data_IF_203028829034
#
_entry.id   IF_203028829034
#
_cell.length_a   1.000
_cell.length_b   1.000
_cell.length_c   1.000
_cell.angle_alpha   90.00
_cell.angle_beta   90.00
_cell.angle_gamma   90.00
#
_symmetry.space_group_name_H-M   'P 1'
#
loop_
_entity.id
_entity.type
_entity.pdbx_description
1 polymer ?
#
# COMPACT_ATOMS: atom_id res chain seq x y z
N UNK A 1 -5.58 16.95 35.33
CA UNK A 1 -6.33 18.17 34.80
C UNK A 1 -6.85 17.70 33.40
N UNK A 2 -8.64 17.17 33.41
CA UNK A 2 -9.04 16.27 32.37
C UNK A 2 -9.12 17.02 30.50
N UNK A 3 -8.39 16.87 30.17
CA UNK A 3 -8.66 17.41 28.75
C UNK A 3 -9.12 16.73 27.35
N UNK A 4 -10.72 16.86 27.15
CA UNK A 4 -11.44 15.76 26.91
C UNK A 4 -10.89 15.53 25.14
N UNK A 5 -11.14 14.33 24.83
CA UNK A 5 -10.73 13.73 23.45
C UNK A 5 -12.00 13.48 22.97
N UNK A 6 -12.09 14.31 21.33
CA UNK A 6 -13.28 14.55 20.78
C UNK A 6 -12.81 13.98 19.24
N UNK A 7 -13.63 12.63 19.40
CA UNK A 7 -13.57 12.11 17.66
C UNK A 7 -13.96 12.93 16.52
N UNK A 8 -13.63 12.32 15.45
CA UNK A 8 -14.04 13.30 13.99
C UNK A 8 -14.30 11.97 12.86
N UNK A 9 -15.07 10.74 13.43
CA UNK A 9 -15.67 10.15 12.76
C UNK A 9 -16.92 9.99 11.95
N UNK A 10 -17.28 11.41 11.37
CA UNK A 10 -18.35 11.40 10.99
C UNK A 10 -18.11 12.35 9.66
N UNK A 11 -17.26 11.87 8.86
CA UNK A 11 -17.61 12.58 6.93
C UNK A 11 -17.53 11.24 6.13
N UNK A 12 -18.22 10.52 6.25
CA UNK A 12 -18.95 9.32 5.21
C UNK A 12 -20.55 9.38 4.60
N UNK A 13 -20.51 9.68 3.70
CA UNK A 13 -21.75 9.94 3.33
C UNK A 13 -22.57 11.51 2.45
N UNK A 14 -21.61 11.84 1.74
CA UNK A 14 -22.25 12.49 0.26
C UNK A 14 -21.78 12.51 -0.92
N UNK A 15 -22.30 11.55 -1.95
CA UNK A 15 -22.61 11.83 -3.58
C UNK A 15 -21.41 10.55 -4.03
N UNK A 16 -22.51 9.64 -4.15
CA UNK A 16 -21.79 8.78 -5.15
C UNK A 16 -23.36 9.06 -6.32
N UNK A 17 -22.86 9.66 -7.30
CA UNK A 17 -23.26 9.76 -8.66
C UNK A 17 -22.78 10.71 -9.50
N UNK A 18 -21.47 10.33 -10.65
CA UNK A 18 -21.65 10.99 -11.36
C UNK A 18 -21.24 9.61 -12.26
N UNK A 19 -22.57 9.57 -13.29
CA UNK A 19 -23.08 8.54 -14.71
C UNK A 19 -21.94 9.37 -15.62
N UNK A 20 -21.43 8.20 -16.31
CA UNK A 20 -20.72 8.10 -17.19
C UNK A 20 -21.29 8.21 -18.64
N UNK A 21 -21.31 9.75 -19.17
CA UNK A 21 -21.63 10.11 -20.13
C UNK A 21 -20.60 9.03 -21.20
N UNK A 22 -21.14 7.97 -21.84
CA UNK A 22 -20.18 7.30 -22.83
C UNK A 22 -21.54 7.91 -24.06
N UNK A 23 -20.37 8.96 -24.74
CA UNK A 23 -21.02 9.59 -26.78
C UNK A 23 -20.01 8.51 -27.06
N UNK A 24 -20.23 6.85 -27.73
CA UNK A 24 -19.58 6.78 -29.13
C UNK A 24 -20.62 7.04 -30.22
N UNK A 25 -19.95 7.94 -30.80
CA UNK A 25 -20.55 8.09 -32.29
C UNK A 25 -20.38 6.65 -33.51
N UNK A 26 -21.11 6.18 -33.65
CA UNK A 26 -20.88 4.94 -34.70
C UNK A 26 -22.00 5.21 -35.83
N UNK A 27 -22.03 5.81 -36.61
CA UNK A 27 -22.99 6.13 -37.84
C UNK A 27 -23.63 5.08 -38.59
N UNK A 28 -25.15 4.54 -38.45
CA UNK A 28 -25.92 3.64 -39.02
C UNK A 28 -25.48 3.20 -40.67
N UNK A 29 -25.38 2.55 -40.67
CA UNK A 29 -25.68 2.44 -42.19
C UNK A 29 -26.78 0.85 -42.28
N UNK A 30 -28.03 0.59 -42.80
CA UNK A 30 -28.83 0.35 -42.70
C UNK A 30 -28.86 -1.01 -44.14
N UNK A 31 -30.31 -2.13 -43.52
CA UNK A 31 -29.92 -3.18 -44.59
C UNK A 31 -29.87 -4.40 -44.04
N UNK A 32 -30.94 -5.37 -44.06
CA UNK A 32 -32.80 -5.14 -44.71
C UNK A 32 -33.18 -6.48 -43.95
N UNK A 33 -34.29 -6.27 -43.77
CA UNK A 33 -35.51 -7.49 -43.68
C UNK A 33 -34.87 -8.65 -43.42
N UNK A 34 -35.67 -9.76 -42.75
CA UNK A 34 -36.45 -10.23 -42.62
C UNK A 34 -37.74 -10.81 -41.09
N UNK A 35 -38.56 -10.84 -41.43
CA UNK A 35 -40.03 -11.54 -40.43
C UNK A 35 -39.57 -12.97 -40.15
N UNK A 36 -40.31 -13.26 -39.00
CA UNK A 36 -40.68 -14.65 -39.32
C UNK A 36 -41.07 -15.02 -37.85
N UNK A 37 -41.88 -15.23 -37.16
CA UNK A 37 -42.64 -15.94 -36.14
C UNK A 37 -42.13 -16.22 -34.61
N UNK A 38 -42.85 -15.60 -33.67
CA UNK A 38 -44.14 -16.40 -32.99
C UNK A 38 -43.40 -16.60 -31.72
N UNK A 39 -44.14 -16.28 -30.36
CA UNK A 39 -44.89 -17.73 -29.47
C UNK A 39 -43.99 -17.07 -28.29
N UNK A 40 -44.55 -16.17 -27.06
CA UNK A 40 -44.58 -16.26 -25.92
C UNK A 40 -44.29 -17.49 -25.17
N UNK A 41 -43.54 -17.03 -23.71
CA UNK A 41 -44.25 -18.18 -22.72
C UNK A 41 -43.89 -17.37 -21.55
N UNK A 42 -44.28 -16.74 -21.04
CA UNK A 42 -44.43 -16.02 -19.96
C UNK A 42 -45.19 -17.52 -18.78
N UNK A 43 -44.33 -17.52 -17.52
CA UNK A 43 -44.96 -18.16 -17.07
C UNK A 43 -44.13 -17.27 -15.27
N UNK A 44 -44.50 -16.94 -14.65
CA UNK A 44 -44.23 -16.36 -12.90
C UNK A 44 -45.12 -17.86 -11.61
N UNK A 45 -44.27 -17.78 -10.88
CA UNK A 45 -45.02 -18.71 -9.94
C UNK A 45 -43.57 -19.19 -8.83
N UNK A 46 -43.50 -18.36 -7.42
CA UNK A 46 -44.02 -17.90 -6.46
C UNK A 46 -45.02 -18.85 -5.92
N UNK A 47 -43.77 -19.58 -5.15
CA UNK A 47 -44.19 -19.52 -3.79
C UNK A 47 -45.52 -20.66 -3.17
N UNK A 48 -45.23 -21.93 -2.67
CA UNK A 48 -45.53 -22.29 -1.13
C UNK A 48 -45.76 -24.08 -1.13
N UNK A 49 -44.96 -24.41 -0.06
CA UNK A 49 -45.30 -24.92 1.51
C UNK A 49 -44.63 -25.39 2.45
N UNK A 50 -44.44 -24.91 3.55
CA UNK A 50 -44.02 -25.29 5.23
C UNK A 50 -44.51 -26.20 5.19
N UNK A 51 -43.83 -27.41 5.82
CA UNK A 51 -44.86 -28.46 6.62
C UNK A 51 -43.60 -29.84 6.93
N UNK A 52 -43.00 -29.78 7.90
CA UNK A 52 -43.34 -30.36 9.29
C UNK A 52 -43.09 -31.60 9.38
N UNK A 53 -41.99 -32.11 10.28
CA UNK A 53 -41.84 -32.85 11.03
C UNK A 53 -40.28 -34.16 10.65
N UNK A 54 -39.91 -35.47 11.04
CA UNK A 54 -38.72 -35.09 12.14
C UNK A 54 -38.34 -36.37 12.29
N UNK A 55 -36.79 -36.09 12.96
CA UNK A 55 -35.91 -37.31 13.29
C UNK A 55 -35.73 -38.70 12.39
N UNK A 56 -34.61 -39.08 12.61
CA UNK A 56 -33.97 -40.31 12.77
C UNK A 56 -32.56 -40.44 12.80
N UNK A 57 -31.81 -40.89 14.27
CA UNK A 57 -30.78 -40.99 14.32
C UNK A 57 -29.74 -41.72 13.42
N UNK A 58 -28.44 -41.14 13.58
CA UNK A 58 -27.35 -42.25 13.32
C UNK A 58 -25.68 -41.60 14.13
N UNK A 59 -25.43 -42.03 15.03
CA UNK A 59 -23.95 -41.90 15.73
C UNK A 59 -22.79 -41.65 14.97
N UNK A 60 -21.86 -40.44 14.66
CA UNK A 60 -20.23 -41.06 14.22
C UNK A 60 -19.72 -40.13 15.24
N UNK A 61 -18.98 -40.65 16.30
CA UNK A 61 -17.96 -39.67 16.59
C UNK A 61 -16.80 -38.81 15.95
N UNK A 62 -16.66 -37.86 15.77
CA UNK A 62 -15.12 -37.27 15.79
C UNK A 62 -14.56 -36.30 16.75
N UNK A 63 -13.47 -36.74 17.03
CA UNK A 63 -12.64 -35.76 17.96
C UNK A 63 -11.73 -34.93 16.81
N UNK A 64 -12.25 -33.45 17.26
CA UNK A 64 -12.00 -32.41 16.34
C UNK A 64 -10.88 -31.61 17.47
N UNK A 65 -10.11 -32.70 17.70
CA UNK A 65 -8.81 -31.78 18.63
C UNK A 65 -8.26 -31.17 17.39
N UNK A 66 -8.72 -29.48 17.35
CA UNK A 66 -8.38 -28.75 16.78
C UNK A 66 -6.62 -28.59 17.16
N UNK A 67 -5.99 -29.02 17.36
CA UNK A 67 -4.50 -28.49 17.37
C UNK A 67 -4.08 -27.31 15.87
N UNK A 68 -4.54 -26.44 16.24
CA UNK A 68 -3.90 -25.30 15.51
C UNK A 68 -2.19 -25.04 15.65
N UNK A 69 -1.76 -25.50 14.85
CA UNK A 69 -0.27 -25.27 14.51
C UNK A 69 0.11 -23.58 14.00
N UNK A 70 0.27 -23.17 15.21
CA UNK A 70 0.77 -21.45 14.86
C UNK A 70 2.06 -21.88 13.98
N UNK A 71 1.65 -21.98 12.39
CA UNK A 71 2.71 -21.61 11.37
C UNK A 71 3.48 -20.42 12.06
N UNK A 72 4.67 -20.24 12.27
CA UNK A 72 5.60 -19.46 12.59
C UNK A 72 5.93 -18.98 11.26
N UNK A 73 5.11 -17.16 10.88
CA UNK A 73 5.61 -17.09 9.44
C UNK A 73 7.19 -16.41 10.15
N UNK A 74 7.98 -16.80 9.32
CA UNK A 74 9.54 -17.06 8.86
C UNK A 74 9.64 -15.24 8.68
N UNK A 75 9.79 -14.66 9.70
CA UNK A 75 10.48 -13.04 9.88
C UNK A 75 11.07 -12.85 8.25
N UNK A 76 10.70 -11.75 8.06
CA UNK A 76 12.12 -11.32 6.86
C UNK A 76 12.04 -9.96 7.04
N UNK A 77 13.27 -9.39 6.53
CA UNK A 77 13.73 -7.82 6.77
C UNK A 77 12.90 -7.21 6.18
N UNK A 78 12.79 -5.90 6.94
CA UNK A 78 12.33 -4.50 6.38
C UNK A 78 13.17 -3.83 5.97
N UNK A 79 12.96 -2.63 5.55
CA UNK A 79 13.67 -1.59 5.00
C UNK A 79 13.07 -0.09 5.03
N UNK A 80 13.03 0.76 5.77
CA UNK A 80 12.90 1.99 5.44
C UNK A 80 13.47 3.35 5.52
N UNK A 81 13.40 4.04 4.29
CA UNK A 81 14.09 4.68 3.97
C UNK A 81 13.23 6.09 4.92
N UNK A 82 14.11 6.67 5.52
CA UNK A 82 13.89 8.40 6.19
C UNK A 82 14.33 9.14 5.29
N UNK A 83 13.21 10.51 4.47
CA UNK A 83 13.76 11.23 3.91
C UNK A 83 13.47 12.53 4.96
N UNK A 84 14.65 12.88 5.55
CA UNK A 84 14.23 14.28 6.56
C UNK A 84 14.22 15.47 5.54
N UNK A 85 13.53 16.36 5.74
CA UNK A 85 13.26 17.62 5.43
C UNK A 85 13.08 18.90 6.02
N UNK A 86 14.03 20.50 5.98
CA UNK A 86 13.24 21.50 6.47
C UNK A 86 11.58 21.83 5.60
N UNK A 87 10.53 22.50 5.97
CA UNK A 87 9.89 23.45 5.60
C UNK A 87 10.17 23.99 4.38
N UNK A 88 11.53 24.39 4.21
CA UNK A 88 11.96 25.15 2.96
C UNK A 88 13.05 24.23 2.39
N UNK A 89 12.69 23.71 1.69
CA UNK A 89 12.74 22.24 0.34
C UNK A 89 13.86 23.77 -0.74
N UNK A 90 15.29 22.39 -0.48
CA UNK A 90 16.59 23.34 -1.71
C UNK A 90 16.30 22.67 -2.81
N UNK A 91 16.77 22.61 -3.71
CA UNK A 91 16.66 21.91 -5.23
C UNK A 91 17.73 20.46 -5.07
N UNK A 92 18.63 20.70 -4.11
CA UNK A 92 19.27 19.32 -3.71
C UNK A 92 18.23 18.02 -3.04
N UNK A 93 17.26 18.69 -2.23
CA UNK A 93 16.63 17.93 -1.52
C UNK A 93 15.34 17.87 -1.80
N UNK A 94 14.80 18.55 -2.69
CA UNK A 94 13.69 17.43 -3.89
C UNK A 94 14.36 16.60 -4.79
N UNK A 95 15.61 16.60 -5.66
CA UNK A 95 16.83 16.12 -6.24
C UNK A 95 16.80 14.36 -5.36
N UNK A 96 16.99 14.51 -4.01
CA UNK A 96 17.34 13.66 -3.22
C UNK A 96 15.63 12.35 -3.59
N UNK A 97 14.82 12.91 -2.96
CA UNK A 97 13.39 12.48 -2.83
C UNK A 97 13.02 11.82 -4.13
N UNK A 98 13.33 13.03 -5.28
CA UNK A 98 12.61 12.42 -6.69
C UNK A 98 13.50 11.12 -6.91
N UNK A 99 14.36 10.89 -6.77
CA UNK A 99 15.87 10.08 -6.97
C UNK A 99 15.39 8.64 -6.29
N UNK A 100 15.10 9.08 -4.89
CA UNK A 100 14.80 7.46 -3.81
C UNK A 100 13.37 6.90 -4.54
N UNK A 101 12.04 7.92 -4.72
CA UNK A 101 11.23 7.39 -5.01
C UNK A 101 11.37 7.03 -6.45
N UNK A 102 12.04 7.50 -7.47
CA UNK A 102 12.64 6.61 -8.81
C UNK A 102 13.47 5.20 -8.63
N UNK A 103 14.37 5.15 -7.68
CA UNK A 103 14.48 3.87 -7.24
C UNK A 103 13.92 2.74 -6.38
N UNK A 104 12.70 3.19 -5.77
CA UNK A 104 12.00 2.16 -5.50
C UNK A 104 10.67 1.64 -5.95
N UNK A 105 10.35 2.80 -6.85
CA UNK A 105 9.29 2.90 -8.33
C UNK A 105 10.02 1.43 -9.08
N UNK A 106 11.46 1.38 -9.65
CA UNK A 106 12.11 1.04 -10.51
C UNK A 106 12.07 -0.52 -10.19
N UNK A 107 13.11 -0.14 -9.11
CA UNK A 107 13.55 -1.58 -8.69
C UNK A 107 13.12 -2.64 -7.40
N UNK A 108 12.22 -1.91 -6.71
CA UNK A 108 11.92 -2.76 -5.18
C UNK A 108 9.96 -2.25 -5.72
N UNK A 109 9.25 -2.25 -6.48
CA UNK A 109 8.00 -1.85 -6.35
C UNK A 109 7.17 -2.93 -6.25
N UNK A 110 7.93 -4.14 -6.16
CA UNK A 110 7.35 -5.73 -5.32
C UNK A 110 7.14 -5.38 -3.65
N UNK A 111 8.84 -5.09 -3.21
CA UNK A 111 8.85 -5.53 -1.93
C UNK A 111 8.09 -4.30 -1.20
N UNK A 112 7.75 -2.63 -2.08
CA UNK A 112 6.88 -1.70 -1.52
C UNK A 112 5.31 -2.21 -1.40
N UNK A 113 4.99 -3.13 -2.67
CA UNK A 113 3.90 -3.66 -2.72
C UNK A 113 3.49 -4.42 -1.52
N UNK A 114 4.74 -5.12 -1.23
CA UNK A 114 4.91 -6.27 -0.20
C UNK A 114 5.04 -5.76 1.70
N UNK A 115 4.87 -4.61 1.29
CA UNK A 115 5.32 -3.46 2.78
C UNK A 115 6.64 -3.69 2.96
N UNK A 116 7.63 -4.59 2.67
CA UNK A 116 9.12 -5.35 2.93
C UNK A 116 9.83 -3.92 2.91
N UNK A 117 9.61 -2.81 1.33
CA UNK A 117 10.13 -1.18 1.56
C UNK A 117 9.38 -0.32 2.16
N UNK A 118 9.45 0.45 2.77
CA UNK A 118 8.45 1.72 2.76
C UNK A 118 9.66 3.10 2.93
N UNK A 119 8.99 4.07 2.07
CA UNK A 119 9.50 5.59 2.21
C UNK A 119 9.06 6.42 3.57
N UNK A 120 9.82 7.02 4.09
CA UNK A 120 8.91 8.56 4.40
C UNK A 120 10.17 9.82 4.52
N UNK A 121 8.72 10.40 4.41
CA UNK A 121 9.19 11.62 3.58
C UNK A 121 8.66 12.92 4.75
N UNK A 122 10.17 13.47 6.09
CA UNK A 122 9.60 13.81 7.24
C UNK A 122 10.13 15.44 7.09
N UNK A 123 9.25 16.56 7.75
CA UNK A 123 9.71 17.98 8.15
C UNK A 123 10.00 17.57 9.52
N UNK A 124 11.14 18.08 9.38
CA UNK A 124 11.93 18.18 10.73
C UNK A 124 11.45 19.29 11.89
N UNK A 125 10.87 20.91 10.80
CA UNK A 125 10.59 21.80 11.57
C UNK A 125 8.85 21.20 11.95
N UNK A 126 8.25 20.19 11.98
CA UNK A 126 7.08 19.72 12.48
C UNK A 126 7.28 18.75 13.79
N UNK A 127 6.58 19.22 14.76
CA UNK A 127 6.15 18.80 15.92
C UNK A 127 6.21 17.35 15.84
N UNK A 128 5.40 16.90 15.16
CA UNK A 128 5.02 15.64 15.01
C UNK A 128 5.87 14.46 14.52
N UNK A 129 7.08 15.45 14.31
CA UNK A 129 8.26 14.25 13.91
C UNK A 129 9.54 14.73 14.90
N UNK A 130 9.43 15.10 15.49
CA UNK A 130 10.19 15.67 16.79
C UNK A 130 10.93 14.60 16.79
N UNK A 131 10.59 13.58 17.47
CA UNK A 131 11.01 12.24 18.15
C UNK A 131 11.49 11.40 17.37
N UNK A 132 11.26 11.26 16.05
CA UNK A 132 11.97 10.65 15.06
C UNK A 132 12.71 11.39 14.62
N UNK A 133 12.98 13.07 14.32
CA UNK A 133 14.06 13.15 13.78
C UNK A 133 15.43 13.63 15.02
N UNK A 134 14.78 13.45 16.43
CA UNK A 134 15.97 13.32 17.12
C UNK A 134 16.56 11.81 17.37
N UNK A 135 15.62 11.10 16.83
CA UNK A 135 16.51 9.71 17.35
C UNK A 135 17.25 9.37 15.58
N UNK A 136 17.15 9.92 15.14
CA UNK A 136 18.03 9.78 13.35
C UNK A 136 19.21 10.94 13.70
N UNK A 137 19.18 12.18 14.96
CA UNK A 137 20.04 13.13 14.86
C UNK A 137 19.63 14.29 13.61
N UNK A 138 18.20 14.10 12.95
CA UNK A 138 18.13 14.95 11.78
C UNK A 138 17.66 16.69 11.99
N UNK A 139 18.84 17.38 12.25
CA UNK A 139 18.21 18.95 12.51
C UNK A 139 18.20 19.45 11.16
N UNK A 140 18.36 18.98 10.13
CA UNK A 140 17.24 19.41 8.93
C UNK A 140 17.27 18.49 7.95
N UNK A 141 18.01 18.58 6.77
CA UNK A 141 17.80 17.57 5.27
C UNK A 141 18.95 16.78 5.46
N UNK A 142 18.49 15.12 5.72
CA UNK A 142 19.30 13.86 5.68
C UNK A 142 18.29 12.76 5.04
N UNK A 143 19.13 11.54 4.80
CA UNK A 143 18.50 10.68 4.01
C UNK A 143 19.11 9.18 4.60
N UNK A 144 18.34 8.57 5.27
CA UNK A 144 18.83 7.34 6.05
C UNK A 144 17.96 5.62 5.48
N UNK A 145 18.90 5.23 5.51
CA UNK A 145 18.36 3.68 5.12
C UNK A 145 17.67 2.54 6.34
N UNK A 146 16.94 2.08 6.72
CA UNK A 146 16.79 1.57 8.11
C UNK A 146 16.87 0.21 7.91
N UNK A 147 17.35 -1.03 8.50
CA UNK A 147 16.92 -2.27 8.26
C UNK A 147 16.51 -2.45 9.67
N UNK A 148 15.09 -3.29 9.49
CA UNK A 148 14.42 -3.79 10.91
C UNK A 148 14.73 -5.40 10.12
N UNK A 149 14.84 -5.92 11.34
CA UNK A 149 15.21 -7.31 11.08
C UNK A 149 15.30 -8.11 12.97
N UNK A 150 14.28 -9.45 13.17
CA UNK A 150 14.31 -10.02 14.53
C UNK A 150 14.54 -8.90 15.45
N UNK A 151 13.66 -8.13 15.52
CA UNK A 151 13.45 -6.65 16.59
C UNK A 151 14.78 -5.52 16.59
N UNK A 152 16.39 -5.87 15.40
CA UNK A 152 17.13 -5.66 15.52
C UNK A 152 17.24 -4.48 14.55
N UNK A 153 17.49 -3.09 14.59
CA UNK A 153 17.92 -1.74 13.63
C UNK A 153 19.09 -1.45 13.22
N UNK A 154 19.15 -1.84 12.33
CA UNK A 154 20.71 -1.07 12.00
C UNK A 154 20.20 0.04 10.57
N UNK A 155 21.09 0.91 10.93
CA UNK A 155 20.97 2.32 10.29
C UNK A 155 22.24 2.39 9.08
N UNK A 156 21.81 3.24 8.13
CA UNK A 156 23.04 3.44 7.24
C UNK A 156 22.58 5.10 6.85
N UNK A 157 23.31 5.99 7.50
CA UNK A 157 23.26 7.31 6.84
C UNK A 157 24.23 7.15 4.99
N UNK A 158 22.86 7.78 4.45
CA UNK A 158 23.21 8.13 2.80
C UNK A 158 23.22 9.51 2.68
N UNK A 159 22.91 10.53 3.77
CA UNK A 159 22.97 12.15 3.48
C UNK A 159 24.21 12.70 2.48
N UNK A 160 25.63 12.28 2.87
CA UNK A 160 26.68 12.81 2.16
C UNK A 160 26.45 12.39 0.86
N UNK A 161 26.31 11.11 0.41
CA UNK A 161 26.05 10.42 -1.21
C UNK A 161 24.47 11.24 -1.85
N UNK A 162 23.26 11.59 -1.26
CA UNK A 162 22.26 11.86 -1.38
C UNK A 162 22.75 13.49 -2.13
N UNK A 163 23.57 13.82 -1.56
CA UNK A 163 23.51 15.68 -1.61
C UNK A 163 24.85 15.67 -2.80
N UNK A 164 25.86 14.95 -2.50
CA UNK A 164 26.31 14.64 -3.47
C UNK A 164 26.30 14.46 -5.24
N UNK A 165 25.49 13.34 -5.07
CA UNK A 165 24.92 12.75 -6.30
C UNK A 165 23.68 12.48 -6.92
N UNK A 166 22.89 12.86 -6.03
CA UNK A 166 21.69 12.69 -6.33
C UNK A 166 20.79 14.09 -7.71
N UNK A 167 21.55 15.32 -7.43
CA UNK A 167 20.96 15.90 -8.45
C UNK A 167 21.97 15.87 -10.14
N UNK A 168 23.80 15.59 -9.48
CA UNK A 168 24.14 15.86 -10.67
C UNK A 168 24.72 14.46 -11.44
N UNK A 169 24.44 13.42 -10.55
CA UNK A 169 25.24 11.97 -10.62
C UNK A 169 23.89 11.31 -10.49
N UNK A 170 22.71 11.14 -10.93
CA UNK A 170 21.20 10.84 -10.11
C UNK A 170 21.68 9.29 -10.42
N UNK A 171 22.18 8.84 -11.87
CA UNK A 171 22.25 7.44 -12.08
C UNK A 171 23.32 6.63 -10.79
N UNK A 172 24.20 7.46 -10.61
CA UNK A 172 25.29 6.89 -8.99
C UNK A 172 24.92 6.83 -8.09
N UNK A 173 23.68 7.98 -7.69
CA UNK A 173 22.85 8.04 -6.43
C UNK A 173 22.08 6.64 -5.84
N UNK A 174 21.02 6.33 -7.76
CA UNK A 174 20.41 4.95 -7.95
C UNK A 174 21.20 4.09 -7.46
N UNK A 175 22.31 4.11 -7.89
CA UNK A 175 22.63 2.56 -7.56
C UNK A 175 23.27 2.02 -6.16
N UNK A 176 23.89 3.99 -5.33
CA UNK A 176 24.50 3.37 -4.35
C UNK A 176 23.03 3.01 -3.51
N UNK A 177 21.79 3.44 -3.67
CA UNK A 177 20.78 3.35 -2.76
C UNK A 177 20.24 1.98 -3.18
N UNK A 178 20.07 1.75 -4.41
CA UNK A 178 19.83 -0.02 -5.20
C UNK A 178 20.46 -0.85 -4.02
N UNK A 179 21.98 -0.94 -4.32
CA UNK A 179 23.09 -1.38 -3.40
C UNK A 179 22.58 -1.94 -2.10
N UNK A 180 22.02 -0.84 -1.32
CA UNK A 180 21.79 -0.83 0.20
C UNK A 180 20.81 -1.02 0.75
N UNK A 181 19.39 -1.13 -0.22
CA UNK A 181 18.50 -2.00 -0.33
C UNK A 181 18.46 -2.98 -0.66
N UNK A 182 19.22 -3.81 -1.57
CA UNK A 182 19.20 -5.06 -1.93
C UNK A 182 19.94 -6.06 -0.79
N UNK A 183 20.96 -5.42 -0.09
CA UNK A 183 21.89 -5.42 0.90
C UNK A 183 20.77 -5.61 2.19
N UNK A 184 20.56 -4.69 3.02
CA UNK A 184 19.30 -5.06 3.88
C UNK A 184 18.55 -5.94 3.72
N UNK A 185 17.84 -6.04 2.42
CA UNK A 185 16.65 -7.23 1.89
C UNK A 185 17.28 -8.25 2.16
N UNK A 186 18.32 -8.49 2.06
CA UNK A 186 19.33 -10.11 1.40
C UNK A 186 18.74 -10.48 0.48
N UNK A 187 18.55 -9.14 -0.84
CA UNK A 187 18.22 -9.94 -2.01
C UNK A 187 19.46 -10.20 -2.74
N UNK A 188 20.18 -11.46 -3.07
CA UNK A 188 21.49 -11.33 -3.99
C UNK A 188 20.99 -11.83 -5.06
#
# INVERSE_FOLDING_TARGET
MKKRFLNNQIILLLISLIVISSCNSNQDNKKDLNQDDLSAKKTKNTALSKDMQQQLDTSIRDSSTVNASVQKKEEKPKVIIYNFHLTNRCLSCRAIEMATEKTLQTYFAKEVKEGRVKIEILNVDDDANKDIAEKYEASGSALFVTRIFKEKETIKDLTGEGFKFARTKEARFIELLKKQIEEYLKIK
#
